data_IF_011070529893
#
_entry.id   IF_011070529893
#
_cell.length_a   1.000
_cell.length_b   1.000
_cell.length_c   1.000
_cell.angle_alpha   90.00
_cell.angle_beta   90.00
_cell.angle_gamma   90.00
#
_symmetry.space_group_name_H-M   'P 1'
#
loop_
_entity.id
_entity.type
_entity.pdbx_description
1 polymer ?
#
# COMPACT_ATOMS: atom_id res chain seq x y z
N UNK A 1 -29.34 2.17 -15.85
CA UNK A 1 -28.67 3.48 -16.82
C UNK A 1 -27.17 3.61 -17.20
N UNK A 2 -26.76 3.29 -18.71
CA UNK A 2 -25.71 3.00 -18.93
C UNK A 2 -24.51 3.77 -17.94
N UNK A 3 -24.63 4.85 -17.80
CA UNK A 3 -23.35 5.67 -17.04
C UNK A 3 -23.11 5.57 -15.93
N UNK A 4 -24.10 4.65 -15.00
CA UNK A 4 -24.06 4.35 -13.78
C UNK A 4 -23.39 3.11 -13.69
N UNK A 5 -23.08 2.50 -14.66
CA UNK A 5 -22.42 0.64 -14.80
C UNK A 5 -20.51 1.36 -14.79
N UNK A 6 -20.88 2.05 -15.76
CA UNK A 6 -19.05 2.77 -16.00
C UNK A 6 -19.05 3.24 -14.42
N UNK A 7 -19.42 4.00 -14.00
CA UNK A 7 -19.48 4.55 -12.08
C UNK A 7 -18.96 3.30 -11.56
N UNK A 8 -19.96 2.60 -11.48
CA UNK A 8 -19.55 1.29 -10.68
C UNK A 8 -19.10 0.34 -11.13
N UNK A 9 -18.06 0.27 -12.60
CA UNK A 9 -16.80 0.00 -12.84
C UNK A 9 -15.54 0.75 -12.18
N UNK A 10 -16.06 2.13 -12.06
CA UNK A 10 -14.78 2.87 -11.88
C UNK A 10 -14.42 3.01 -10.32
N UNK A 11 -15.34 2.66 -9.08
CA UNK A 11 -15.41 2.45 -8.05
C UNK A 11 -14.98 1.06 -7.40
N UNK A 12 -15.15 -0.11 -8.47
CA UNK A 12 -14.72 -1.39 -8.72
C UNK A 12 -13.27 -1.41 -8.46
N UNK A 13 -12.91 -0.50 -9.47
CA UNK A 13 -11.61 -0.49 -9.95
C UNK A 13 -10.38 -0.08 -9.02
N UNK A 14 -10.87 1.00 -8.57
CA UNK A 14 -10.42 1.76 -7.54
C UNK A 14 -10.06 1.48 -6.14
N UNK A 15 -11.66 0.56 -5.63
CA UNK A 15 -11.06 -0.59 -4.63
C UNK A 15 -9.66 -1.04 -4.45
N UNK A 16 -9.97 -2.01 -5.87
CA UNK A 16 -8.57 -3.50 -6.35
C UNK A 16 -7.48 -2.58 -6.48
N UNK A 17 -6.90 -1.64 -7.09
CA UNK A 17 -6.08 -0.73 -6.68
C UNK A 17 -5.44 -0.19 -5.20
N UNK A 18 -6.90 0.06 -4.71
CA UNK A 18 -6.30 0.45 -2.98
C UNK A 18 -5.98 -0.02 -2.38
N UNK A 19 -6.40 -1.77 -2.46
CA UNK A 19 -6.22 -3.10 -1.89
C UNK A 19 -5.05 -3.65 -1.98
N UNK A 20 -4.45 -3.53 -3.73
CA UNK A 20 -3.04 -3.77 -4.31
C UNK A 20 -2.02 -2.58 -3.37
N UNK A 21 -2.52 -1.40 -3.40
CA UNK A 21 -1.07 -0.54 -2.14
C UNK A 21 -1.78 -0.99 -0.83
N UNK A 22 -2.44 -1.42 -0.15
CA UNK A 22 -2.29 -1.75 1.15
C UNK A 22 -1.40 -3.13 1.02
N UNK A 23 -1.42 -3.88 -0.03
CA UNK A 23 -0.96 -5.15 0.17
C UNK A 23 0.81 -5.16 -0.34
N UNK A 24 1.17 -3.82 -0.84
CA UNK A 24 2.78 -3.32 -1.23
C UNK A 24 2.85 -2.80 0.27
N UNK A 25 1.71 -2.12 1.20
CA UNK A 25 2.38 -1.46 1.94
C UNK A 25 2.91 -2.25 2.99
N UNK A 26 2.03 -3.18 3.58
CA UNK A 26 2.71 -4.62 4.46
C UNK A 26 4.05 -5.41 3.93
N UNK A 27 4.26 -4.98 3.02
CA UNK A 27 5.66 -5.89 2.37
C UNK A 27 6.67 -4.97 2.39
N UNK A 28 7.50 -5.24 3.41
CA UNK A 28 8.39 -4.66 3.96
C UNK A 28 9.85 -4.86 2.76
N UNK A 29 9.97 -3.61 2.43
CA UNK A 29 11.14 -3.32 0.93
C UNK A 29 12.45 -3.01 1.72
N UNK A 30 12.86 -2.84 3.37
CA UNK A 30 14.08 -2.59 3.66
C UNK A 30 14.11 -1.00 3.51
N UNK A 31 13.45 -0.13 3.50
CA UNK A 31 13.26 1.19 3.96
C UNK A 31 12.09 1.05 4.92
N UNK A 32 12.70 2.35 5.74
CA UNK A 32 12.22 2.85 6.57
C UNK A 32 10.40 3.39 6.34
N UNK A 33 9.66 2.99 7.15
CA UNK A 33 8.31 3.73 7.22
C UNK A 33 7.91 4.17 8.81
N UNK A 34 7.04 5.57 8.65
CA UNK A 34 6.47 4.91 10.29
C UNK A 34 5.42 4.52 10.62
N UNK A 35 5.36 3.72 9.82
CA UNK A 35 4.14 2.93 10.34
C UNK A 35 4.64 1.67 11.06
N UNK A 36 6.00 0.78 10.39
CA UNK A 36 6.80 0.35 11.52
C UNK A 36 6.65 0.20 13.15
N UNK A 37 6.99 1.57 13.34
CA UNK A 37 7.03 1.55 14.65
C UNK A 37 5.56 2.60 15.07
N UNK A 38 4.42 2.65 14.28
CA UNK A 38 3.84 3.51 15.02
C UNK A 38 2.49 3.44 15.63
N UNK A 39 2.29 2.07 15.56
CA UNK A 39 1.22 1.31 16.61
C UNK A 39 2.08 0.72 17.64
N UNK A 40 3.55 0.59 17.72
CA UNK A 40 4.21 0.14 19.18
C UNK A 40 3.70 0.75 20.57
N UNK A 41 3.39 0.10 21.26
CA UNK A 41 2.73 0.70 22.47
C UNK A 41 3.87 0.92 23.67
N UNK A 42 4.01 2.21 24.26
CA UNK A 42 5.38 2.50 24.97
C UNK A 42 4.30 2.86 26.45
N UNK A 43 4.87 2.62 27.54
CA UNK A 43 4.18 3.49 28.84
C UNK A 43 4.76 4.80 28.77
N UNK A 44 3.32 5.80 29.10
CA UNK A 44 3.30 7.21 29.42
C UNK A 44 2.15 7.09 30.44
N UNK A 45 3.02 7.53 31.53
CA UNK A 45 2.60 7.73 32.66
C UNK A 45 1.64 6.63 33.41
N UNK A 46 1.71 5.50 32.94
CA UNK A 46 1.14 4.55 33.48
C UNK A 46 0.08 3.95 32.47
N UNK A 47 -0.18 4.69 31.52
CA UNK A 47 -0.76 4.69 30.05
C UNK A 47 -0.52 3.88 28.74
N UNK A 48 -0.60 2.45 28.44
CA UNK A 48 0.05 2.02 27.21
C UNK A 48 0.11 2.67 26.04
N UNK A 49 0.58 3.81 25.55
CA UNK A 49 0.39 4.41 24.60
C UNK A 49 0.79 4.72 22.70
N UNK A 50 0.18 4.46 21.89
CA UNK A 50 0.98 4.59 20.83
C UNK A 50 1.87 5.67 20.29
N UNK A 51 3.06 4.80 19.94
CA UNK A 51 4.28 6.47 19.03
C UNK A 51 4.30 7.29 18.60
N UNK A 52 3.30 6.74 17.71
CA UNK A 52 2.42 8.03 16.94
C UNK A 52 1.66 8.93 17.71
N UNK A 53 1.42 8.78 19.04
CA UNK A 53 0.49 9.63 20.06
C UNK A 53 1.67 10.68 20.50
N UNK A 54 2.30 9.73 20.71
CA UNK A 54 3.61 10.38 21.36
C UNK A 54 5.15 10.98 21.27
N UNK A 55 5.16 10.63 19.84
CA UNK A 55 6.37 11.34 19.05
C UNK A 55 6.50 11.66 17.97
N UNK A 56 6.79 12.52 16.59
CA UNK A 56 7.34 12.53 15.87
C UNK A 56 8.16 11.58 14.74
N UNK A 57 7.45 10.92 14.06
CA UNK A 57 8.12 10.01 13.45
C UNK A 57 9.00 10.42 12.00
N UNK A 58 9.90 10.18 11.64
CA UNK A 58 10.38 10.86 10.47
C UNK A 58 11.03 9.87 9.99
N UNK A 59 11.78 9.83 8.78
CA UNK A 59 12.61 8.79 7.48
C UNK A 59 13.55 9.67 7.12
N UNK A 60 14.65 10.27 8.12
CA UNK A 60 16.11 11.56 7.11
C UNK A 60 16.80 10.95 5.95
N UNK A 61 16.90 9.45 6.04
CA UNK A 61 17.56 8.25 5.34
C UNK A 61 16.65 7.11 4.87
N UNK A 62 17.31 6.22 3.62
CA UNK A 62 16.19 5.57 3.20
C UNK A 62 16.31 4.41 4.56
N UNK A 63 16.91 4.03 5.14
CA UNK A 63 16.79 3.15 6.34
C UNK A 63 17.14 3.43 7.76
N UNK A 64 16.89 4.95 7.45
CA UNK A 64 17.01 4.87 9.55
C UNK A 64 15.45 5.63 9.67
N UNK A 65 15.53 5.68 10.44
CA UNK A 65 13.96 5.97 11.12
C UNK A 65 14.38 6.89 12.68
N UNK A 66 13.87 8.03 12.90
CA UNK A 66 14.44 9.16 13.76
C UNK A 66 12.97 9.29 14.37
N UNK A 67 12.50 8.99 15.66
CA UNK A 67 11.55 8.91 16.35
C UNK A 67 11.97 10.19 17.94
N UNK A 68 11.23 11.33 17.25
CA UNK A 68 11.62 12.79 18.01
C UNK A 68 10.08 13.00 19.41
N UNK A 69 10.46 12.65 20.52
CA UNK A 69 9.39 12.00 21.29
C UNK A 69 8.66 13.85 21.72
N UNK A 70 7.51 14.37 22.04
CA UNK A 70 6.91 15.30 22.28
C UNK A 70 7.38 16.09 23.63
N UNK A 71 7.43 14.46 24.23
CA UNK A 71 7.94 15.09 25.86
C UNK A 71 9.47 14.18 25.79
N UNK A 72 10.99 14.72 26.47
CA UNK A 72 11.73 14.17 26.20
C UNK A 72 11.89 13.00 27.82
N UNK A 73 10.77 13.22 28.67
CA UNK A 73 10.87 12.43 30.14
C UNK A 73 10.39 10.96 29.47
N UNK A 74 9.88 10.49 27.99
CA UNK A 74 8.99 9.32 27.32
C UNK A 74 10.16 8.83 26.70
N UNK A 75 11.31 9.42 26.89
CA UNK A 75 12.29 9.01 25.53
C UNK A 75 12.87 7.42 26.24
N UNK A 76 13.15 6.69 27.70
CA UNK A 76 13.29 6.16 27.79
C UNK A 76 12.69 4.69 27.68
N UNK A 77 11.20 5.16 28.25
CA UNK A 77 10.03 4.24 27.75
C UNK A 77 10.04 4.06 26.27
N UNK A 78 10.16 4.78 25.23
CA UNK A 78 9.98 4.68 24.08
C UNK A 78 11.09 3.79 23.48
N UNK A 79 12.12 3.96 23.76
CA UNK A 79 13.59 3.13 23.54
C UNK A 79 12.97 1.36 24.08
N UNK A 80 12.66 1.26 25.68
CA UNK A 80 12.42 -0.16 26.02
C UNK A 80 11.44 -0.95 25.00
N UNK A 81 10.36 -0.04 24.78
CA UNK A 81 8.89 -0.60 23.84
C UNK A 81 9.72 -0.88 22.89
N UNK A 82 10.62 -0.15 21.84
CA UNK A 82 10.78 -0.70 20.45
C UNK A 82 11.99 -1.92 20.68
N UNK A 83 13.00 -1.59 21.56
CA UNK A 83 13.59 -3.20 22.34
C UNK A 83 12.61 -4.21 21.92
N UNK A 84 11.74 -4.25 23.36
CA UNK A 84 10.85 -5.34 23.35
C UNK A 84 9.92 -5.49 21.95
N UNK A 85 9.84 -4.83 21.42
CA UNK A 85 8.95 -5.23 20.12
C UNK A 85 9.37 -6.20 19.09
N UNK A 86 8.50 -6.76 18.47
CA UNK A 86 8.92 -7.66 17.28
C UNK A 86 10.08 -7.55 16.03
N UNK A 87 10.65 -6.06 16.40
CA UNK A 87 11.02 -5.82 15.26
C UNK A 87 12.61 -5.98 15.11
N UNK A 88 13.26 -6.31 16.11
CA UNK A 88 14.46 -7.23 16.23
C UNK A 88 15.72 -5.85 16.24
N UNK A 89 15.80 -4.74 16.02
CA UNK A 89 16.27 -3.37 15.86
C UNK A 89 16.81 -2.91 17.45
N UNK A 90 18.30 -2.71 17.44
CA UNK A 90 18.44 -1.72 18.39
C UNK A 90 18.54 -0.70 18.21
N UNK A 91 17.83 -0.19 19.01
CA UNK A 91 17.84 1.64 19.13
C UNK A 91 18.76 2.13 19.68
N UNK A 92 18.93 3.73 19.06
CA UNK A 92 20.27 4.40 19.22
C UNK A 92 19.80 5.75 19.70
N UNK A 93 19.58 6.21 20.90
CA UNK A 93 19.76 7.11 21.76
C UNK A 93 20.60 7.89 21.69
N UNK A 94 20.18 9.35 21.05
CA UNK A 94 21.53 10.75 21.49
C UNK A 94 21.15 11.52 22.23
N UNK A 95 19.24 11.53 23.17
CA UNK A 95 19.32 12.23 24.32
C UNK A 95 18.04 12.96 24.08
N UNK A 96 17.66 13.52 22.46
CA UNK A 96 16.90 13.98 22.26
C UNK A 96 15.95 13.46 21.51
N UNK A 97 16.25 12.27 20.43
CA UNK A 97 15.52 11.35 20.05
C UNK A 97 15.96 9.78 20.13
N UNK A 98 15.02 9.41 19.57
CA UNK A 98 15.74 7.61 18.83
C UNK A 98 15.73 7.03 17.80
N UNK A 99 16.57 6.90 17.27
CA UNK A 99 17.28 6.27 15.64
C UNK A 99 17.09 5.18 15.58
N UNK A 100 16.80 4.44 14.76
CA UNK A 100 16.71 2.92 13.94
C UNK A 100 17.20 3.32 13.00
N UNK A 101 18.11 2.18 12.75
CA UNK A 101 18.36 1.85 11.38
C UNK A 101 17.86 0.19 11.01
N UNK A 102 17.20 0.45 9.78
CA UNK A 102 17.40 -1.39 9.14
C UNK A 102 18.17 -1.82 8.60
N UNK A 103 18.08 -3.45 9.39
CA UNK A 103 19.24 -3.77 8.11
C UNK A 103 19.37 -3.87 6.85
N UNK A 104 19.93 -4.67 6.29
CA UNK A 104 19.61 -4.62 4.85
C UNK A 104 19.38 -6.09 4.15
N UNK A 105 18.60 -5.63 3.25
CA UNK A 105 18.09 -6.86 2.69
C UNK A 105 18.98 -7.68 2.20
N UNK A 106 19.24 -8.85 2.23
CA UNK A 106 19.77 -10.22 1.22
C UNK A 106 19.07 -9.90 0.21
N UNK A 107 20.70 -10.87 -0.84
CA UNK A 107 19.90 -10.57 -2.24
C UNK A 107 18.96 -11.51 -2.76
N UNK A 108 19.16 -12.52 -2.15
CA UNK A 108 18.27 -13.76 -1.63
C UNK A 108 16.65 -13.15 -1.57
N UNK A 109 16.19 -12.60 -0.85
CA UNK A 109 15.39 -11.62 0.13
C UNK A 109 14.67 -10.47 -0.84
N UNK A 110 15.71 -10.25 -1.75
CA UNK A 110 15.18 -9.22 -2.50
C UNK A 110 14.60 -9.79 -4.14
N UNK A 111 14.81 -10.77 -4.26
CA UNK A 111 14.22 -11.66 -4.92
C UNK A 111 13.28 -12.47 -5.01
N UNK A 112 12.87 -12.62 -3.68
CA UNK A 112 12.07 -13.21 -3.24
C UNK A 112 10.25 -12.49 -2.99
N UNK A 113 10.77 -11.10 -2.87
CA UNK A 113 9.76 -9.89 -2.84
C UNK A 113 9.67 -9.36 -3.93
N UNK A 114 10.25 -9.05 -5.04
CA UNK A 114 10.27 -8.80 -6.74
C UNK A 114 9.15 -9.86 -7.35
N UNK A 115 9.43 -11.51 -6.55
CA UNK A 115 8.38 -12.07 -6.79
C UNK A 115 6.86 -12.16 -6.40
N UNK A 116 7.32 -11.87 -5.07
CA UNK A 116 5.95 -11.54 -4.46
C UNK A 116 5.12 -10.12 -4.88
N UNK A 117 5.65 -9.27 -5.08
CA UNK A 117 5.46 -8.30 -5.78
C UNK A 117 4.24 -8.23 -7.41
N UNK A 118 5.59 -8.94 -8.04
CA UNK A 118 4.65 -9.64 -9.36
C UNK A 118 3.50 -10.27 -9.19
N UNK A 119 3.51 -11.11 -8.19
CA UNK A 119 2.46 -12.09 -7.93
C UNK A 119 1.36 -11.13 -7.59
N UNK A 120 1.09 -10.09 -6.60
CA UNK A 120 0.02 -9.55 -6.59
C UNK A 120 -0.13 -8.47 -7.23
N UNK A 121 0.28 -8.02 -8.35
CA UNK A 121 0.39 -7.18 -9.22
C UNK A 121 -0.24 -8.05 -10.50
N UNK A 122 0.00 -9.05 -10.74
CA UNK A 122 -1.10 -9.84 -11.68
C UNK A 122 -2.67 -10.22 -11.09
N UNK A 123 -2.37 -10.60 -9.49
CA UNK A 123 -3.79 -11.07 -8.83
C UNK A 123 -4.68 -9.48 -9.54
N UNK A 124 -3.94 -8.62 -8.69
CA UNK A 124 -4.51 -7.20 -9.20
C UNK A 124 -5.52 -6.95 -10.46
N UNK A 125 -4.52 -8.12 -11.87
CA UNK A 125 -4.88 -7.49 -13.09
C UNK A 125 -5.92 -8.45 -13.13
N UNK A 126 -5.79 -9.00 -13.01
CA UNK A 126 -7.09 -10.76 -13.18
C UNK A 126 -8.29 -9.65 -12.14
N UNK A 127 -8.28 -9.49 -11.09
CA UNK A 127 -9.62 -8.86 -10.83
C UNK A 127 -9.88 -7.68 -11.33
N UNK A 128 -9.28 -6.80 -12.24
CA UNK A 128 -9.87 -5.59 -13.22
C UNK A 128 -10.11 -6.06 -14.41
N UNK A 129 -9.93 -8.02 -14.67
CA UNK A 129 -9.82 -8.16 -16.17
C UNK A 129 -11.62 -9.07 -15.60
N UNK A 130 -11.98 -9.55 -14.43
CA UNK A 130 -13.22 -9.63 -14.21
C UNK A 130 -14.12 -8.78 -14.13
N UNK A 131 -14.20 -7.29 -13.49
CA UNK A 131 -14.99 -6.70 -13.64
C UNK A 131 -14.85 -6.03 -14.95
N UNK A 132 -14.69 -6.05 -15.52
CA UNK A 132 -14.71 -5.56 -17.38
C UNK A 132 -15.68 -6.94 -17.62
N UNK A 133 -15.14 -7.66 -17.89
CA UNK A 133 -16.04 -8.76 -18.32
C UNK A 133 -17.20 -8.47 -17.28
N UNK A 134 -18.09 -8.87 -16.28
CA UNK A 134 -18.65 -7.95 -15.83
C UNK A 134 -19.70 -7.26 -16.06
N UNK A 135 -18.93 -5.84 -16.33
CA UNK A 135 -19.48 -5.05 -16.68
C UNK A 135 -19.89 -5.07 -18.74
N UNK A 136 -19.31 -5.99 -19.35
CA UNK A 136 -19.45 -6.13 -20.33
C UNK A 136 -20.41 -7.12 -20.52
N UNK A 137 -20.70 -7.47 -20.03
CA UNK A 137 -21.95 -8.99 -19.99
C UNK A 137 -23.16 -8.02 -19.34
N UNK A 138 -23.14 -6.96 -18.23
CA UNK A 138 -24.18 -6.18 -17.92
C UNK A 138 -24.50 -5.23 -19.38
N UNK A 139 -23.84 -4.66 -19.69
CA UNK A 139 -24.35 -3.86 -20.91
C UNK A 139 -25.07 -4.81 -22.56
N UNK A 140 -24.19 -5.83 -22.75
CA UNK A 140 -25.13 -6.96 -23.29
C UNK A 140 -26.63 -7.20 -22.90
N UNK A 141 -26.48 -7.26 -21.50
CA UNK A 141 -28.20 -7.49 -21.22
C UNK A 141 -29.23 -6.61 -21.37
N UNK A 142 -28.35 -5.67 -21.16
CA UNK A 142 -29.18 -4.11 -21.63
C UNK A 142 -29.58 -4.07 -22.73
N UNK A 143 -28.66 -4.08 -23.71
CA UNK A 143 -29.23 -4.08 -25.30
C UNK A 143 -29.94 -5.13 -25.30
N UNK A 144 -30.26 -6.55 -24.95
CA UNK A 144 -31.07 -7.43 -25.02
C UNK A 144 -32.21 -7.11 -24.76
N UNK A 145 -32.49 -6.52 -23.32
CA UNK A 145 -33.75 -5.72 -22.90
C UNK A 145 -34.29 -4.38 -23.79
N UNK A 146 -33.69 -3.94 -24.56
CA UNK A 146 -33.65 -3.32 -25.62
C UNK A 146 -33.70 -1.18 -24.96
N UNK A 147 -32.62 -1.85 -23.66
CA UNK A 147 -32.49 -0.28 -22.71
C UNK A 147 -31.49 0.40 -23.48
N UNK A 148 -30.41 -0.01 -24.25
CA UNK A 148 -29.74 0.45 -24.93
C UNK A 148 -29.95 -0.11 -26.62
N UNK A 149 -29.13 0.34 -27.38
CA UNK A 149 -28.75 0.36 -29.33
C UNK A 149 -27.43 0.03 -29.32
N UNK A 150 -27.60 -1.10 -30.33
CA UNK A 150 -26.30 -1.37 -30.98
C UNK A 150 -25.06 -0.87 -30.76
N UNK A 151 -25.26 0.82 -31.11
CA UNK A 151 -24.10 1.90 -31.53
C UNK A 151 -23.92 2.05 -29.56
N UNK A 152 -25.03 1.90 -29.30
CA UNK A 152 -24.69 2.73 -27.31
C UNK A 152 -23.43 1.72 -27.04
N UNK A 153 -24.08 0.07 -26.99
CA UNK A 153 -23.49 -0.74 -26.27
C UNK A 153 -21.98 -0.69 -27.15
N UNK A 154 -21.51 -0.70 -28.33
CA UNK A 154 -20.30 -0.42 -28.88
C UNK A 154 -19.58 0.37 -28.35
N UNK A 155 -20.18 1.98 -28.06
CA UNK A 155 -19.83 3.02 -27.51
C UNK A 155 -19.26 2.68 -25.84
N UNK A 156 -20.39 2.28 -25.24
CA UNK A 156 -19.67 1.60 -23.48
C UNK A 156 -19.11 0.80 -23.42
N UNK A 157 -19.03 0.15 -24.53
CA UNK A 157 -18.27 -1.21 -24.78
C UNK A 157 -16.72 -0.70 -24.35
N UNK A 158 -16.68 0.89 -25.40
CA UNK A 158 -14.78 1.18 -25.88
C UNK A 158 -15.18 2.22 -24.62
N UNK A 159 -15.58 2.47 -23.86
CA UNK A 159 -15.47 3.05 -22.76
C UNK A 159 -15.37 2.65 -21.49
N UNK A 160 -15.98 1.55 -21.09
CA UNK A 160 -15.19 -0.24 -20.54
C UNK A 160 -13.82 -0.10 -20.75
N UNK A 161 -13.70 -0.49 -21.78
CA UNK A 161 -11.87 -0.83 -22.43
C UNK A 161 -11.07 0.34 -21.76
N UNK A 162 -11.37 1.68 -21.80
CA UNK A 162 -10.35 2.78 -21.69
C UNK A 162 -10.47 3.06 -20.23
N UNK A 163 -11.25 2.80 -19.19
CA UNK A 163 -11.30 2.56 -18.04
C UNK A 163 -10.31 1.52 -17.44
N UNK A 164 -10.46 0.57 -18.07
CA UNK A 164 -10.12 -0.85 -17.55
C UNK A 164 -8.29 -0.91 -18.05
N UNK A 165 -8.14 -0.06 -19.42
CA UNK A 165 -6.69 0.27 -19.54
C UNK A 165 -5.73 1.17 -18.69
N UNK A 166 -6.84 2.41 -17.97
CA UNK A 166 -6.18 3.56 -17.56
C UNK A 166 -5.75 2.54 -15.88
N UNK A 167 -6.63 1.68 -15.71
CA UNK A 167 -6.20 1.25 -14.20
C UNK A 167 -5.20 0.29 -14.34
N UNK A 168 -4.81 -0.59 -15.43
CA UNK A 168 -3.66 -1.19 -15.56
C UNK A 168 -2.56 -0.86 -15.57
N UNK A 169 -2.72 0.53 -16.13
CA UNK A 169 -1.09 1.54 -16.48
C UNK A 169 -1.16 1.42 -14.92
N UNK A 170 -2.39 1.99 -14.09
CA UNK A 170 -1.94 2.23 -12.67
C UNK A 170 -1.22 1.29 -11.72
N UNK A 171 -2.09 -0.10 -11.84
CA UNK A 171 -1.12 -1.08 -11.81
C UNK A 171 0.35 -1.02 -11.85
N UNK A 172 0.36 -0.97 -13.05
CA UNK A 172 1.82 -1.04 -13.35
C UNK A 172 2.73 -0.41 -12.92
N UNK A 173 2.38 0.76 -13.04
CA UNK A 173 3.22 2.40 -12.36
C UNK A 173 3.37 1.31 -10.86
N UNK A 174 2.27 1.41 -10.10
CA UNK A 174 2.79 1.02 -8.96
C UNK A 174 3.60 -0.05 -8.58
N UNK A 175 3.45 -1.21 -9.34
CA UNK A 175 4.09 -2.75 -9.73
C UNK A 175 5.94 -1.68 -9.72
N UNK A 176 6.29 -1.24 -10.67
CA UNK A 176 7.16 -0.45 -11.05
C UNK A 176 8.15 0.06 -9.99
N UNK A 177 7.25 1.14 -9.55
CA UNK A 177 7.46 1.82 -7.87
C UNK A 177 8.20 1.06 -6.91
N UNK A 178 7.19 0.18 -6.81
CA UNK A 178 7.81 -0.89 -5.71
C UNK A 178 8.41 -1.54 -5.93
N UNK A 179 8.87 -2.61 -6.98
CA UNK A 179 10.01 -3.00 -7.53
C UNK A 179 11.36 -2.34 -7.81
N UNK A 180 11.50 -1.36 -7.90
CA UNK A 180 12.08 -0.02 -7.92
C UNK A 180 13.09 -0.18 -6.70
N UNK A 181 11.82 0.46 -5.45
CA UNK A 181 12.04 0.29 -4.28
C UNK A 181 12.72 -1.07 -3.52
N UNK A 182 12.87 -2.33 -4.10
CA UNK A 182 13.39 -3.93 -3.40
C UNK A 182 14.79 -3.14 -3.84
N UNK A 183 14.80 -2.82 -5.38
CA UNK A 183 15.78 -2.95 -6.10
C UNK A 183 16.97 -2.29 -6.14
N UNK A 184 16.68 -0.61 -5.22
CA UNK A 184 17.68 0.56 -5.37
C UNK A 184 18.09 0.83 -4.18
N UNK A 185 17.82 -0.32 -3.05
CA UNK A 185 18.07 -0.09 -1.88
C UNK A 185 19.76 -1.03 -2.11
#
# INVERSE_FOLDING_TARGET
MPKNEIKQLRDKMEKALAFLHNEYLAIRTGRAHPGLVSDIKADYYGTPTPLKQMANITVPEGRKLQISPFDRSSLKAIEKAILASNLGITPQNDGESVRLTLPELTRERRVELTKLLAKKAEEARVVLRNHRRDSVEALKKLEKDSAITEDDLKKYSKDVQDVTDEYIKKVDEAYKAKEKEVLED
#
